data_IF_732252164410
#
_entry.id   IF_732252164410
#
_cell.length_a   1.000
_cell.length_b   1.000
_cell.length_c   1.000
_cell.angle_alpha   90.00
_cell.angle_beta   90.00
_cell.angle_gamma   90.00
#
_symmetry.space_group_name_H-M   'P 1'
#
loop_
_entity.id
_entity.type
_entity.pdbx_description
1 polymer ?
#
# COMPACT_ATOMS: atom_id res chain seq x y z
N UNK A 1 8.21 1.19 -26.75
CA UNK A 1 9.13 1.98 -25.35
C UNK A 1 9.04 3.36 -25.66
N UNK A 2 8.36 3.62 -24.01
CA UNK A 2 7.97 5.32 -24.08
C UNK A 2 9.36 5.53 -23.24
N UNK A 3 10.66 6.09 -23.68
CA UNK A 3 11.33 6.10 -23.36
C UNK A 3 11.38 7.10 -22.08
N UNK A 4 12.12 6.21 -20.87
CA UNK A 4 12.41 7.29 -19.50
C UNK A 4 12.77 8.88 -19.75
N UNK A 5 11.80 10.09 -19.82
CA UNK A 5 13.09 11.14 -20.17
C UNK A 5 13.46 11.55 -18.48
N UNK A 6 14.12 11.29 -17.81
CA UNK A 6 15.28 11.16 -16.69
C UNK A 6 16.32 12.18 -17.38
N UNK A 7 16.42 13.58 -16.39
CA UNK A 7 17.71 14.23 -16.70
C UNK A 7 18.91 13.16 -15.87
N UNK A 8 19.80 13.78 -16.66
CA UNK A 8 21.56 13.17 -16.06
C UNK A 8 21.16 13.56 -14.72
N UNK A 9 20.65 14.21 -14.07
CA UNK A 9 20.77 14.33 -12.46
C UNK A 9 19.74 13.41 -11.42
N UNK A 10 18.53 13.02 -12.53
CA UNK A 10 17.42 12.22 -11.82
C UNK A 10 18.27 10.75 -12.00
N UNK A 11 18.99 10.31 -13.32
CA UNK A 11 19.24 9.31 -13.63
C UNK A 11 20.36 8.82 -12.32
N UNK A 12 21.26 9.63 -12.21
CA UNK A 12 22.42 9.43 -11.06
C UNK A 12 22.12 9.02 -9.65
N UNK A 13 21.19 10.08 -9.25
CA UNK A 13 19.51 9.83 -8.19
C UNK A 13 19.45 8.47 -8.17
N UNK A 14 19.20 7.49 -9.11
CA UNK A 14 18.03 7.07 -9.41
C UNK A 14 19.35 5.27 -8.62
N UNK A 15 20.56 5.68 -9.17
CA UNK A 15 21.53 4.92 -9.29
C UNK A 15 21.75 4.84 -7.58
N UNK A 16 22.05 5.66 -6.66
CA UNK A 16 22.24 6.00 -5.51
C UNK A 16 20.79 5.80 -4.69
N UNK A 17 19.93 5.71 -5.21
CA UNK A 17 18.57 5.57 -4.71
C UNK A 17 18.73 3.73 -4.46
N UNK A 18 19.06 3.08 -5.62
CA UNK A 18 18.95 1.51 -5.77
C UNK A 18 20.12 0.77 -4.57
N UNK A 19 21.05 1.90 -4.91
CA UNK A 19 22.36 1.39 -3.47
C UNK A 19 21.74 1.73 -2.19
N UNK A 20 21.07 2.66 -1.60
CA UNK A 20 20.93 2.99 -0.26
C UNK A 20 19.49 2.74 -0.16
N UNK A 21 18.92 2.75 -0.76
CA UNK A 21 17.33 2.93 -0.43
C UNK A 21 16.54 4.24 0.26
N UNK A 22 17.60 5.05 0.30
CA UNK A 22 16.92 6.32 1.45
C UNK A 22 17.14 7.03 -0.06
N UNK A 23 15.52 7.76 -0.11
CA UNK A 23 15.48 8.67 -0.99
C UNK A 23 16.33 10.32 -0.67
N UNK A 24 16.16 10.42 0.71
CA UNK A 24 16.56 12.06 1.09
C UNK A 24 18.13 11.73 0.81
N UNK A 25 19.06 10.77 1.29
CA UNK A 25 19.85 10.78 1.46
C UNK A 25 20.55 10.89 0.09
N UNK A 26 20.30 9.97 -1.03
CA UNK A 26 20.52 10.05 -2.20
C UNK A 26 20.27 11.35 -3.17
N UNK A 27 19.05 11.78 -2.77
CA UNK A 27 18.80 13.74 -3.00
C UNK A 27 20.23 14.18 -2.51
N UNK A 28 20.38 14.21 -0.97
CA UNK A 28 21.88 15.08 -0.44
C UNK A 28 23.23 14.71 -1.58
N UNK A 29 23.30 13.78 -1.96
CA UNK A 29 24.28 13.07 -2.81
C UNK A 29 24.49 13.57 -4.18
N UNK A 30 23.47 13.78 -4.97
CA UNK A 30 23.28 13.93 -6.13
C UNK A 30 22.68 15.66 -6.72
N UNK A 31 22.09 16.27 -5.78
CA UNK A 31 21.87 17.52 -5.66
C UNK A 31 22.16 18.13 -4.96
N UNK A 32 22.20 19.61 -5.28
CA UNK A 32 22.74 20.55 -4.21
C UNK A 32 21.52 21.27 -3.19
N UNK A 33 21.43 20.84 -2.42
CA UNK A 33 20.47 20.60 -1.49
C UNK A 33 21.19 21.33 0.02
N UNK A 34 20.50 22.54 0.38
CA UNK A 34 20.42 23.49 1.38
C UNK A 34 20.34 22.81 2.81
N UNK A 35 20.00 21.70 2.86
CA UNK A 35 19.33 21.47 4.07
C UNK A 35 18.54 19.38 3.83
N UNK A 36 18.34 18.89 5.01
CA UNK A 36 17.57 17.40 4.94
C UNK A 36 15.96 17.83 4.36
N UNK A 37 15.80 18.73 4.50
CA UNK A 37 14.04 18.91 4.47
C UNK A 37 13.94 19.01 2.87
N UNK A 38 14.74 20.23 1.80
CA UNK A 38 15.01 20.49 0.47
C UNK A 38 15.04 18.99 -0.11
N UNK A 39 16.17 18.20 0.49
CA UNK A 39 16.81 17.01 0.28
C UNK A 39 15.33 15.89 0.12
N UNK A 40 14.37 15.78 0.94
CA UNK A 40 13.78 15.20 1.38
C UNK A 40 12.34 15.10 -0.07
N UNK A 41 12.07 16.85 0.19
CA UNK A 41 10.82 16.89 -1.31
C UNK A 41 11.87 16.40 -2.63
N UNK A 42 12.86 16.68 -3.11
CA UNK A 42 13.56 16.37 -4.13
C UNK A 42 13.31 14.43 -3.98
N UNK A 43 13.52 14.13 -3.24
CA UNK A 43 13.58 12.86 -3.02
C UNK A 43 11.91 11.69 -3.10
N UNK A 44 11.27 12.97 -2.58
CA UNK A 44 9.74 12.55 -2.88
C UNK A 44 9.09 13.00 -4.44
N UNK A 45 9.33 13.26 -4.89
CA UNK A 45 9.27 14.16 -6.37
C UNK A 45 10.27 13.35 -6.85
N UNK A 46 11.06 12.84 -7.02
CA UNK A 46 11.89 11.90 -7.55
C UNK A 46 10.55 10.37 -8.08
N UNK A 47 10.12 10.29 -6.42
CA UNK A 47 9.64 8.65 -6.26
C UNK A 47 8.07 8.86 -6.90
N UNK A 48 8.00 10.12 -7.16
CA UNK A 48 6.18 10.34 -7.72
C UNK A 48 6.86 9.79 -8.99
N UNK A 49 7.62 10.25 -9.49
CA UNK A 49 7.94 10.47 -11.50
C UNK A 49 8.28 8.67 -11.81
N UNK A 50 9.12 8.39 -10.87
CA UNK A 50 9.07 6.73 -11.26
C UNK A 50 7.99 5.60 -10.67
N UNK A 51 7.50 6.35 -9.43
CA UNK A 51 5.87 5.47 -9.35
C UNK A 51 4.83 5.59 -10.61
N UNK A 52 5.28 6.56 -11.01
CA UNK A 52 4.05 6.42 -12.25
C UNK A 52 4.15 6.49 -13.68
N UNK A 53 5.67 6.17 -14.05
CA UNK A 53 6.17 6.05 -14.98
C UNK A 53 6.83 4.55 -15.35
N UNK A 54 7.83 4.20 -14.01
CA UNK A 54 8.67 3.07 -14.29
C UNK A 54 8.37 2.16 -13.36
N UNK A 55 7.75 2.15 -12.29
CA UNK A 55 7.50 1.12 -11.47
C UNK A 55 6.54 -0.12 -11.81
N UNK A 56 5.44 0.35 -12.62
CA UNK A 56 4.29 -0.94 -13.65
C UNK A 56 5.54 -1.54 -14.48
N UNK A 57 5.92 -0.57 -15.38
CA UNK A 57 6.61 -1.38 -16.20
C UNK A 57 8.15 -2.20 -15.82
N UNK A 58 8.73 -2.10 -14.70
CA UNK A 58 9.43 -2.71 -14.48
C UNK A 58 9.12 -3.87 -13.83
N UNK A 59 7.52 -3.98 -13.09
CA UNK A 59 7.10 -5.14 -12.63
C UNK A 59 6.58 -6.18 -13.67
N UNK A 60 5.95 -5.37 -14.59
CA UNK A 60 6.05 -6.24 -15.97
C UNK A 60 7.19 -6.63 -16.74
N UNK A 61 8.29 -6.00 -16.71
CA UNK A 61 9.30 -6.85 -16.99
C UNK A 61 9.89 -7.58 -16.14
N UNK A 62 9.43 -7.76 -14.75
CA UNK A 62 9.99 -8.73 -13.99
C UNK A 62 9.20 -9.73 -13.81
N UNK A 63 7.77 -10.01 -14.60
CA UNK A 63 7.30 -10.64 -14.60
C UNK A 63 5.86 -10.68 -13.81
N UNK A 64 5.28 -10.00 -13.28
CA UNK A 64 4.71 -9.14 -12.45
C UNK A 64 3.53 -8.38 -12.92
N UNK A 65 3.43 -8.99 -14.41
CA UNK A 65 1.85 -8.40 -15.14
C UNK A 65 0.86 -9.12 -15.04
N UNK A 66 -0.19 -8.39 -15.21
CA UNK A 66 -1.39 -8.79 -14.99
C UNK A 66 -2.22 -10.01 -15.06
N UNK A 67 -1.52 -10.57 -16.44
CA UNK A 67 -1.52 -11.83 -16.33
C UNK A 67 -1.21 -13.25 -15.75
N UNK A 68 0.10 -13.24 -15.26
CA UNK A 68 0.93 -13.55 -13.76
C UNK A 68 -0.20 -13.76 -13.25
N UNK A 69 -0.71 -12.47 -12.44
CA UNK A 69 -0.91 -11.80 -10.86
C UNK A 69 -2.07 -12.69 -11.28
N UNK A 70 -3.39 -12.72 -12.19
CA UNK A 70 -4.47 -13.10 -12.61
C UNK A 70 -4.51 -14.74 -12.09
N UNK A 71 -3.13 -15.58 -12.82
CA UNK A 71 -2.90 -16.99 -12.69
C UNK A 71 -2.34 -16.95 -11.12
N UNK A 72 -1.88 -16.43 -10.94
CA UNK A 72 -1.77 -16.95 -9.48
C UNK A 72 -2.72 -16.48 -8.25
N UNK A 73 -3.76 -15.18 -8.88
CA UNK A 73 -4.88 -15.80 -8.51
C UNK A 73 -6.06 -16.98 -8.23
N UNK A 74 -6.14 -16.96 -9.82
CA UNK A 74 -6.42 -18.35 -9.97
C UNK A 74 -6.06 -19.65 -9.78
N UNK A 75 -4.81 -19.78 -9.13
CA UNK A 75 -4.08 -21.26 -8.46
C UNK A 75 -4.63 -20.85 -6.47
N UNK A 76 -4.25 -19.81 -6.42
CA UNK A 76 -4.67 -19.58 -4.89
C UNK A 76 -6.15 -19.78 -4.42
N UNK A 77 -7.01 -19.87 -5.77
CA UNK A 77 -9.11 -20.14 -5.10
C UNK A 77 -8.78 -22.49 -5.28
N UNK A 78 -7.42 -22.61 -5.55
CA UNK A 78 -7.26 -24.07 -5.39
C UNK A 78 -6.08 -24.60 -4.22
N UNK A 79 -5.97 -23.45 -3.29
CA UNK A 79 -5.01 -23.69 -2.19
C UNK A 79 -5.05 -24.71 -1.56
N UNK A 80 -4.19 -25.42 -1.31
CA UNK A 80 -4.32 -26.64 -0.15
C UNK A 80 -3.17 -25.76 0.98
N UNK A 81 -3.36 -27.11 1.94
CA UNK A 81 -1.88 -26.94 3.30
C UNK A 81 -2.06 -28.30 3.79
N UNK A 82 -0.84 -28.62 4.94
CA UNK A 82 -0.59 -29.74 5.55
C UNK A 82 -1.57 -29.91 6.42
N UNK A 83 -1.95 -30.67 6.71
CA UNK A 83 -2.67 -31.35 8.14
C UNK A 83 -1.95 -32.43 8.96
N UNK A 84 -1.92 -32.19 10.20
CA UNK A 84 -1.47 -33.51 11.12
C UNK A 84 -0.22 -33.56 10.84
N UNK A 85 0.27 -34.82 11.60
CA UNK A 85 2.00 -35.21 11.84
C UNK A 85 2.36 -36.20 10.22
N UNK A 86 1.01 -36.65 9.64
CA UNK A 86 1.71 -37.44 8.15
C UNK A 86 1.38 -36.74 6.93
N UNK A 87 1.06 -35.25 7.11
CA UNK A 87 1.03 -34.15 6.35
C UNK A 87 0.19 -34.97 5.26
N UNK A 88 -0.86 -34.78 5.60
CA UNK A 88 -2.23 -35.21 4.67
C UNK A 88 -2.41 -33.48 4.05
N UNK A 89 -2.64 -33.69 2.30
CA UNK A 89 -2.74 -32.42 1.68
C UNK A 89 -4.30 -32.37 1.86
N UNK A 90 -5.36 -30.84 2.87
CA UNK A 90 -5.78 -31.00 2.44
C UNK A 90 -6.34 -29.35 2.09
N UNK A 91 -7.67 -28.80 1.51
CA UNK A 91 -8.27 -28.06 1.37
C UNK A 91 -7.60 -26.47 2.39
N UNK A 92 -7.26 -25.49 1.32
CA UNK A 92 -6.81 -24.47 2.68
C UNK A 92 -7.89 -23.33 2.35
N UNK A 93 -9.32 -23.98 2.79
CA UNK A 93 -9.96 -22.75 3.08
C UNK A 93 -10.10 -21.32 2.73
N UNK A 94 -8.69 -20.84 4.00
CA UNK A 94 -8.84 -19.73 4.41
C UNK A 94 -8.28 -18.63 3.38
N UNK A 95 -6.95 -19.66 2.64
CA UNK A 95 -6.21 -18.71 1.51
C UNK A 95 -7.10 -18.69 0.35
N UNK A 96 -8.30 -19.34 0.20
CA UNK A 96 -9.07 -19.93 -1.07
C UNK A 96 -10.49 -18.83 -0.47
N UNK A 97 -10.49 -18.62 0.61
CA UNK A 97 -11.74 -17.59 0.63
C UNK A 97 -11.19 -16.09 0.70
N UNK A 98 -9.63 -16.05 0.92
CA UNK A 98 -9.26 -15.10 0.79
C UNK A 98 -8.88 -14.40 -0.84
N UNK A 99 -8.33 -15.47 -1.46
CA UNK A 99 -8.53 -15.30 -3.03
C UNK A 99 -9.71 -15.02 -3.40
N UNK A 100 -10.85 -15.38 -3.12
CA UNK A 100 -12.30 -15.19 -3.75
C UNK A 100 -12.70 -14.17 -2.97
N UNK A 101 -12.31 -13.50 -2.27
CA UNK A 101 -12.78 -12.12 -1.68
C UNK A 101 -12.46 -10.74 -3.04
N UNK A 102 -10.67 -11.10 -3.11
CA UNK A 102 -10.31 -10.62 -4.32
C UNK A 102 -10.66 -10.42 -5.39
N UNK A 103 -10.62 -11.80 -6.16
CA UNK A 103 -11.50 -11.77 -7.35
C UNK A 103 -13.02 -10.98 -7.44
N UNK A 104 -13.78 -11.07 -6.57
CA UNK A 104 -15.12 -10.44 -6.22
C UNK A 104 -14.61 -9.05 -6.48
N UNK A 105 -14.22 -8.41 -5.35
CA UNK A 105 -13.72 -6.97 -5.56
C UNK A 105 -12.93 -6.60 -6.78
N UNK A 106 -12.33 -7.68 -7.34
CA UNK A 106 -11.23 -6.81 -9.10
C UNK A 106 -12.84 -7.04 -9.74
N UNK A 107 -13.97 -8.20 -9.40
CA UNK A 107 -15.01 -7.79 -10.49
C UNK A 107 -15.76 -6.99 -10.46
N UNK A 108 -15.61 -5.66 -9.07
CA UNK A 108 -16.94 -5.07 -8.54
C UNK A 108 -18.07 -5.53 -7.74
N UNK A 109 -18.18 -7.03 -7.68
CA UNK A 109 -19.20 -7.58 -6.93
C UNK A 109 -19.04 -7.56 -5.29
N UNK A 110 -18.31 -7.50 -5.09
CA UNK A 110 -17.86 -6.59 -3.34
C UNK A 110 -17.27 -5.59 -3.04
N UNK A 111 -17.78 -4.85 -2.53
CA UNK A 111 -17.08 -3.36 -2.39
C UNK A 111 -16.53 -3.71 -0.94
N UNK A 112 -15.94 -2.85 -0.56
CA UNK A 112 -14.96 -2.33 0.97
C UNK A 112 -16.39 -1.89 1.48
N UNK A 113 -15.92 -2.12 2.86
CA UNK A 113 -17.50 -1.00 4.06
C UNK A 113 -16.63 0.18 3.75
N UNK A 114 -17.38 0.95 4.06
CA UNK A 114 -17.14 2.86 3.90
C UNK A 114 -17.61 2.89 5.07
N UNK A 115 -17.05 3.89 6.65
CA UNK A 115 -17.36 4.29 7.34
C UNK A 115 -18.25 5.23 7.27
N UNK A 116 -19.45 5.17 7.66
CA UNK A 116 -20.10 6.47 7.40
C UNK A 116 -20.65 7.07 8.37
N UNK A 117 -20.00 6.78 9.65
CA UNK A 117 -20.13 7.10 10.89
C UNK A 117 -18.84 8.55 11.02
N UNK A 118 -17.95 8.60 10.59
CA UNK A 118 -16.92 9.77 10.19
C UNK A 118 -17.10 11.12 9.55
N UNK A 119 -17.16 11.65 9.58
CA UNK A 119 -17.23 12.40 8.08
C UNK A 119 -16.43 12.80 7.39
N UNK A 120 -15.45 11.82 7.00
CA UNK A 120 -13.98 11.44 6.78
C UNK A 120 -12.87 12.02 7.81
N UNK A 121 -13.28 12.11 8.95
CA UNK A 121 -11.76 12.46 10.12
C UNK A 121 -11.62 10.63 10.78
N UNK A 122 -10.18 11.15 10.43
CA UNK A 122 -9.55 9.46 11.06
C UNK A 122 -9.71 9.73 12.52
N UNK A 123 -10.50 8.94 13.67
CA UNK A 123 -10.28 8.85 14.85
C UNK A 123 -9.26 8.01 15.45
N UNK A 124 -7.94 8.66 15.54
CA UNK A 124 -7.36 8.03 16.53
C UNK A 124 -7.56 8.26 18.01
N UNK A 125 -8.43 8.12 18.78
CA UNK A 125 -7.89 8.39 19.88
C UNK A 125 -7.98 7.49 20.86
N UNK A 126 -7.32 7.37 21.65
CA UNK A 126 -6.95 6.86 23.08
C UNK A 126 -7.77 6.46 23.58
N UNK A 127 -7.99 5.52 24.81
CA UNK A 127 -9.40 5.25 25.14
C UNK A 127 -9.32 6.29 26.17
N UNK A 128 -8.65 7.04 26.60
CA UNK A 128 -8.91 8.37 27.33
C UNK A 128 -9.84 9.57 26.71
N UNK A 129 -9.71 9.51 25.45
CA UNK A 129 -10.26 10.41 24.67
C UNK A 129 -11.50 9.72 24.16
N UNK A 130 -12.01 8.81 24.08
CA UNK A 130 -12.53 7.68 23.76
C UNK A 130 -13.55 8.02 24.97
N UNK A 131 -13.48 7.70 26.04
CA UNK A 131 -14.15 8.18 27.55
C UNK A 131 -14.80 9.59 27.94
N UNK A 132 -13.67 10.72 27.60
CA UNK A 132 -14.12 11.85 27.80
C UNK A 132 -15.24 12.29 26.03
N UNK A 133 -15.24 11.60 25.39
CA UNK A 133 -16.40 11.77 24.46
C UNK A 133 -17.68 11.34 24.43
N UNK A 134 -17.61 10.17 24.99
CA UNK A 134 -18.94 9.46 25.80
C UNK A 134 -19.23 9.84 26.79
N UNK A 135 -18.66 10.78 27.86
CA UNK A 135 -19.64 11.38 29.28
C UNK A 135 -19.84 12.64 28.44
N UNK A 136 -19.26 13.34 27.41
CA UNK A 136 -20.38 14.23 26.73
C UNK A 136 -21.58 14.53 26.58
N UNK A 137 -21.43 13.53 25.31
CA UNK A 137 -22.75 12.99 24.49
C UNK A 137 -23.57 12.37 25.67
N UNK A 138 -22.98 11.93 26.80
CA UNK A 138 -24.32 11.63 28.03
C UNK A 138 -24.75 12.58 28.72
N UNK A 139 -23.68 13.44 28.85
CA UNK A 139 -24.63 15.33 29.37
C UNK A 139 -25.42 15.25 28.84
N UNK A 140 -24.93 15.59 27.28
CA UNK A 140 -25.55 16.36 26.31
C UNK A 140 -27.27 15.47 26.02
N UNK A 141 -27.43 14.31 26.46
CA UNK A 141 -28.54 13.91 26.19
C UNK A 141 -29.70 13.70 27.43
N UNK A 142 -28.68 14.07 28.88
CA UNK A 142 -29.48 14.65 29.55
C UNK A 142 -29.76 16.28 30.28
N UNK A 143 -29.32 17.09 29.01
CA UNK A 143 -29.59 18.22 28.87
C UNK A 143 -31.03 18.45 27.86
N UNK A 144 -31.02 17.21 27.45
CA UNK A 144 -32.41 17.52 26.15
C UNK A 144 -33.64 17.10 26.22
N UNK A 145 -33.91 16.40 27.73
CA UNK A 145 -35.32 15.61 28.93
C UNK A 145 -35.56 17.03 29.91
#
# INVERSE_FOLDING_TARGET
MSELNLTLKQRKWLKLYMETGNATESAMQTYDCKDRESASALGSENLGKLRDLTMPQLMEESGLDDASLLNTLKENLKATKLFGKEAIEIEDYATRNKALEIALKVKGKLTNQVDLTSKGEKIQASAVEIAQTLKKIIEDDKEAD
#
